data_IF_061825036734
#
_entry.id   IF_061825036734
#
_cell.length_a   1.000
_cell.length_b   1.000
_cell.length_c   1.000
_cell.angle_alpha   90.00
_cell.angle_beta   90.00
_cell.angle_gamma   90.00
#
_symmetry.space_group_name_H-M   'P 1'
#
loop_
_entity.id
_entity.type
_entity.pdbx_description
1 polymer ?
#
# COMPACT_ATOMS: atom_id res chain seq x y z
N UNK A 1 20.89 18.53 -17.02
CA UNK A 1 20.75 17.79 -17.79
C UNK A 1 21.65 16.56 -18.06
N UNK A 2 20.39 15.15 -17.95
CA UNK A 2 21.35 13.87 -18.62
C UNK A 2 20.53 13.25 -19.95
N UNK A 3 20.53 12.60 -20.40
CA UNK A 3 19.93 11.51 -21.47
C UNK A 3 20.06 10.37 -20.88
N UNK A 4 19.10 9.72 -21.16
CA UNK A 4 19.04 8.60 -20.87
C UNK A 4 17.82 7.45 -21.98
N UNK A 5 18.41 6.39 -21.68
CA UNK A 5 17.68 5.46 -23.31
C UNK A 5 16.98 4.37 -22.40
N UNK A 6 15.67 4.38 -22.00
CA UNK A 6 15.01 3.20 -21.78
C UNK A 6 13.93 2.13 -22.48
N UNK A 7 13.96 1.28 -22.33
CA UNK A 7 13.47 0.23 -22.99
C UNK A 7 11.94 -0.23 -22.72
N UNK A 8 11.41 -0.05 -23.91
CA UNK A 8 9.93 0.03 -23.83
C UNK A 8 9.12 -1.35 -23.84
N UNK A 9 8.20 -1.69 -22.85
CA UNK A 9 7.65 -3.17 -22.94
C UNK A 9 7.69 -3.78 -24.88
N UNK A 10 7.49 -4.48 -24.95
CA UNK A 10 7.15 -5.60 -25.86
C UNK A 10 6.05 -5.41 -26.45
N UNK A 11 5.53 -5.03 -27.60
CA UNK A 11 4.09 -4.43 -27.99
C UNK A 11 3.54 -3.55 -27.84
N UNK A 12 4.29 -2.23 -26.68
CA UNK A 12 4.32 -1.37 -26.80
C UNK A 12 3.39 0.11 -27.98
N UNK A 13 4.37 -0.33 -29.20
CA UNK A 13 4.03 0.48 -30.17
C UNK A 13 2.50 -0.05 -31.43
N UNK A 14 2.96 -1.37 -30.50
CA UNK A 14 0.97 -2.10 -31.39
C UNK A 14 0.10 -1.58 -30.59
N UNK A 15 0.07 -1.45 -29.26
CA UNK A 15 -0.99 -0.76 -28.10
C UNK A 15 -1.62 0.46 -28.90
N UNK A 16 -2.98 0.93 -28.63
CA UNK A 16 -3.44 1.99 -29.24
C UNK A 16 -3.03 3.20 -28.44
N UNK A 17 -2.26 2.83 -27.25
CA UNK A 17 -1.40 4.01 -26.58
C UNK A 17 0.06 4.03 -26.97
N UNK A 18 0.48 3.24 -28.14
CA UNK A 18 1.93 3.67 -28.48
C UNK A 18 1.61 4.11 -30.52
N UNK A 19 0.80 4.05 -31.02
CA UNK A 19 0.54 4.43 -31.76
C UNK A 19 -0.29 5.50 -31.94
N UNK A 20 -0.91 6.34 -31.07
CA UNK A 20 -1.63 8.06 -30.99
C UNK A 20 -0.74 9.02 -30.42
N UNK A 21 0.32 9.00 -30.19
CA UNK A 21 1.20 9.65 -29.50
C UNK A 21 2.34 9.98 -29.42
N UNK A 22 2.97 11.24 -29.28
CA UNK A 22 4.42 11.43 -28.59
C UNK A 22 4.59 11.05 -27.30
N UNK A 23 6.06 10.80 -27.31
CA UNK A 23 7.19 10.52 -25.81
C UNK A 23 6.53 11.45 -24.86
N UNK A 24 6.80 12.65 -24.92
CA UNK A 24 6.48 13.65 -24.76
C UNK A 24 4.83 13.74 -24.12
N UNK A 25 4.26 13.85 -24.82
CA UNK A 25 2.39 13.71 -24.89
C UNK A 25 2.00 12.78 -23.75
N UNK A 26 2.96 11.45 -23.84
CA UNK A 26 2.06 10.03 -23.38
C UNK A 26 3.23 10.24 -21.97
N UNK A 27 3.86 10.85 -21.87
CA UNK A 27 4.35 10.56 -20.26
C UNK A 27 3.93 12.19 -19.50
N UNK A 28 3.25 13.46 -20.38
CA UNK A 28 2.80 14.44 -19.82
C UNK A 28 1.20 13.59 -19.45
N UNK A 29 1.18 13.14 -20.12
CA UNK A 29 -0.14 12.70 -19.57
C UNK A 29 -0.49 11.56 -18.53
N UNK A 30 0.97 10.85 -18.31
CA UNK A 30 1.18 9.85 -17.16
C UNK A 30 2.00 10.95 -16.35
N UNK A 31 2.10 11.85 -16.07
CA UNK A 31 2.23 12.56 -14.99
C UNK A 31 3.95 13.12 -15.19
N UNK A 32 4.43 12.96 -15.41
CA UNK A 32 6.16 12.85 -15.86
C UNK A 32 5.95 14.76 -16.49
N UNK A 33 5.81 16.03 -15.48
CA UNK A 33 6.14 17.03 -16.27
C UNK A 33 7.35 17.87 -16.93
N UNK A 34 7.26 18.28 -17.84
CA UNK A 34 8.80 19.00 -19.08
C UNK A 34 8.72 20.10 -18.54
N UNK A 35 9.62 20.70 -17.83
CA UNK A 35 10.67 21.92 -17.71
C UNK A 35 11.17 22.29 -18.67
N UNK A 36 11.67 23.49 -19.05
CA UNK A 36 12.19 24.23 -19.97
C UNK A 36 13.61 23.43 -20.50
N UNK A 37 13.91 22.54 -21.54
CA UNK A 37 15.02 22.22 -21.86
C UNK A 37 14.69 20.48 -21.81
N UNK A 38 13.37 20.50 -21.12
CA UNK A 38 13.45 18.21 -21.29
C UNK A 38 12.99 18.01 -22.29
N UNK A 39 13.27 17.26 -23.26
CA UNK A 39 12.51 16.39 -24.30
C UNK A 39 12.52 14.82 -24.18
N UNK A 40 11.81 14.21 -25.06
CA UNK A 40 11.42 12.80 -24.98
C UNK A 40 11.38 12.24 -26.45
N UNK A 41 11.88 10.98 -26.64
CA UNK A 41 11.77 10.61 -28.27
C UNK A 41 11.46 8.91 -28.12
N UNK A 42 10.31 8.24 -29.08
CA UNK A 42 10.81 7.11 -29.24
C UNK A 42 11.72 6.55 -30.45
N UNK A 43 12.58 5.46 -30.44
CA UNK A 43 12.87 4.93 -31.16
C UNK A 43 11.84 3.94 -31.37
N UNK A 44 11.03 4.05 -32.72
CA UNK A 44 10.14 2.04 -32.84
C UNK A 44 11.10 1.78 -33.30
N UNK A 45 12.09 2.23 -33.79
CA UNK A 45 13.04 0.74 -34.91
C UNK A 45 13.80 -0.23 -33.41
N UNK A 46 13.79 0.78 -32.38
CA UNK A 46 14.99 0.33 -31.34
C UNK A 46 13.98 -0.93 -30.40
N UNK A 47 12.52 0.09 -30.22
CA UNK A 47 12.11 -0.15 -29.48
C UNK A 47 11.75 0.27 -28.11
N UNK A 48 12.88 2.06 -28.03
CA UNK A 48 13.41 2.15 -27.04
C UNK A 48 12.45 3.69 -26.72
N UNK A 49 12.83 4.64 -25.39
CA UNK A 49 12.57 5.72 -25.54
C UNK A 49 13.79 6.38 -24.98
N UNK A 50 14.31 7.58 -25.80
CA UNK A 50 15.42 8.47 -25.29
C UNK A 50 14.56 9.65 -24.38
N UNK A 51 15.09 10.20 -23.19
CA UNK A 51 14.99 10.96 -22.49
C UNK A 51 15.67 11.90 -21.95
N UNK A 52 15.82 13.40 -22.36
CA UNK A 52 17.02 13.94 -21.56
C UNK A 52 15.68 14.68 -20.71
N UNK A 53 16.41 14.79 -19.40
CA UNK A 53 15.59 15.31 -18.07
C UNK A 53 16.93 15.75 -16.66
N UNK A 54 16.45 16.01 -16.03
CA UNK A 54 17.39 16.05 -14.65
C UNK A 54 17.14 14.79 -14.71
N UNK A 55 18.38 14.53 -13.49
CA UNK A 55 18.75 12.93 -13.25
C UNK A 55 17.19 12.66 -12.42
N UNK A 56 16.78 13.68 -11.21
CA UNK A 56 15.85 13.71 -10.11
C UNK A 56 14.10 13.19 -11.15
N UNK A 57 14.36 13.89 -12.41
CA UNK A 57 13.44 13.17 -13.44
C UNK A 57 13.47 11.81 -14.12
N UNK A 58 14.61 11.23 -14.02
CA UNK A 58 14.92 10.38 -15.13
C UNK A 58 14.38 9.24 -14.53
N UNK A 59 14.44 9.22 -13.20
CA UNK A 59 13.76 8.11 -12.17
C UNK A 59 12.09 8.43 -12.37
N UNK A 60 11.80 8.83 -12.52
CA UNK A 60 10.27 9.26 -12.60
C UNK A 60 9.94 8.49 -13.91
N UNK A 61 10.35 8.82 -15.38
CA UNK A 61 9.99 8.62 -16.36
C UNK A 61 10.55 6.86 -16.52
N UNK A 62 11.73 6.20 -15.58
CA UNK A 62 11.83 4.84 -15.10
C UNK A 62 10.52 4.56 -14.22
N UNK A 63 9.93 5.26 -13.70
CA UNK A 63 8.63 4.45 -12.82
C UNK A 63 7.63 4.15 -13.67
N UNK A 64 7.35 5.35 -14.70
CA UNK A 64 6.06 5.39 -15.29
C UNK A 64 6.57 3.94 -17.09
N UNK A 65 7.90 4.20 -17.74
CA UNK A 65 8.72 3.08 -18.28
C UNK A 65 7.86 1.48 -17.97
N UNK A 66 8.55 1.54 -16.25
CA UNK A 66 8.03 -0.02 -15.32
C UNK A 66 6.30 0.07 -15.27
N UNK A 67 6.04 1.41 -15.18
CA UNK A 67 3.89 1.00 -14.88
C UNK A 67 3.87 0.37 -16.41
N UNK A 68 4.18 1.39 -17.49
CA UNK A 68 3.81 0.71 -18.94
C UNK A 68 3.77 -1.03 -19.05
N UNK A 69 4.91 -1.59 -18.42
CA UNK A 69 5.33 -2.83 -18.21
C UNK A 69 3.89 -3.78 -17.07
N UNK A 70 3.77 -2.66 -16.21
CA UNK A 70 2.77 -3.24 -15.00
C UNK A 70 1.36 -3.26 -15.77
N UNK A 71 1.04 -2.83 -16.86
CA UNK A 71 0.01 -3.00 -17.56
C UNK A 71 -0.46 -4.26 -17.74
N UNK A 72 1.00 -4.89 -18.29
CA UNK A 72 0.96 -6.11 -18.60
C UNK A 72 0.38 -6.96 -16.79
N UNK A 73 0.45 -6.41 -15.83
CA UNK A 73 -0.24 -7.49 -14.70
C UNK A 73 -1.00 -8.48 -14.78
N UNK A 74 -1.99 -8.15 -16.31
CA UNK A 74 -2.35 -9.91 -16.69
C UNK A 74 -1.96 -11.19 -16.62
N UNK A 75 -0.55 -10.62 -17.21
CA UNK A 75 0.87 -11.93 -17.31
C UNK A 75 1.13 -11.77 -16.11
N UNK A 76 1.24 -11.34 -14.90
CA UNK A 76 1.84 -11.80 -13.71
C UNK A 76 1.25 -13.61 -13.20
N UNK A 77 0.00 -13.45 -13.53
CA UNK A 77 -0.44 -14.40 -13.12
C UNK A 77 0.07 -15.56 -13.95
N UNK A 78 0.21 -15.07 -15.35
CA UNK A 78 0.98 -15.90 -16.19
C UNK A 78 2.47 -16.48 -15.35
N UNK A 79 3.41 -15.63 -15.22
CA UNK A 79 4.76 -15.99 -14.99
C UNK A 79 4.52 -16.71 -13.15
N UNK A 80 3.59 -16.36 -12.56
CA UNK A 80 3.27 -17.12 -11.70
C UNK A 80 2.74 -18.63 -11.67
N UNK A 81 2.10 -18.92 -12.68
CA UNK A 81 1.22 -20.12 -13.61
C UNK A 81 3.10 -20.83 -14.03
N UNK A 82 3.70 -20.27 -14.82
CA UNK A 82 4.90 -20.99 -15.44
C UNK A 82 5.94 -21.34 -14.52
N UNK A 83 5.98 -20.43 -13.55
CA UNK A 83 7.12 -20.67 -12.12
C UNK A 83 6.28 -22.21 -11.53
N UNK A 84 4.99 -22.22 -11.44
CA UNK A 84 4.67 -23.34 -10.86
C UNK A 84 4.12 -24.25 -11.88
N UNK A 85 4.15 -24.53 -13.07
CA UNK A 85 4.24 -25.52 -14.00
C UNK A 85 5.94 -25.85 -14.06
N UNK A 86 6.86 -24.91 -13.75
CA UNK A 86 8.44 -25.51 -13.96
C UNK A 86 8.05 -26.41 -12.67
N UNK A 87 8.22 -26.19 -11.47
CA UNK A 87 8.07 -26.65 -10.17
C UNK A 87 7.48 -28.18 -9.87
N UNK A 88 6.45 -27.79 -10.48
CA UNK A 88 5.62 -29.49 -10.50
C UNK A 88 6.19 -30.24 -11.89
N UNK A 89 7.22 -29.94 -12.24
CA UNK A 89 7.57 -30.47 -13.66
C UNK A 89 8.99 -31.16 -12.10
N UNK A 90 9.84 -30.00 -11.92
CA UNK A 90 10.79 -30.87 -11.57
C UNK A 90 10.64 -31.51 -10.44
N UNK A 91 9.23 -31.99 -9.84
CA UNK A 91 8.99 -32.73 -9.16
C UNK A 91 8.40 -33.77 -9.69
N UNK A 92 8.22 -34.15 -10.93
CA UNK A 92 7.68 -34.91 -11.68
C UNK A 92 8.75 -35.85 -12.57
N UNK A 93 9.61 -35.58 -12.49
CA UNK A 93 11.17 -35.71 -12.78
C UNK A 93 11.55 -36.96 -12.22
N UNK A 94 11.99 -38.65 -12.19
CA UNK A 94 12.64 -38.93 -10.79
C UNK A 94 13.92 -39.29 -12.09
N UNK A 95 14.75 -39.42 -11.37
CA UNK A 95 16.12 -39.69 -11.29
C UNK A 95 16.53 -41.34 -10.92
N UNK A 96 16.67 -42.54 -11.95
CA UNK A 96 16.96 -43.74 -11.46
C UNK A 96 17.99 -43.63 -10.01
N UNK A 97 18.79 -42.92 -10.38
CA UNK A 97 19.95 -42.67 -9.70
C UNK A 97 21.22 -41.67 -10.48
N UNK A 98 21.44 -40.94 -9.09
CA UNK A 98 22.60 -39.93 -9.20
C UNK A 98 23.58 -40.46 -8.01
N UNK A 99 24.81 -40.80 -8.91
CA UNK A 99 25.87 -40.96 -8.11
C UNK A 99 27.22 -39.91 -8.65
N UNK A 100 27.72 -38.71 -7.69
CA UNK A 100 29.11 -38.15 -7.64
C UNK A 100 29.39 -38.31 -6.77
N UNK A 101 30.86 -38.23 -6.83
CA UNK A 101 32.12 -38.52 -6.46
C UNK A 101 33.19 -37.64 -6.69
N UNK A 102 33.20 -36.24 -5.40
CA UNK A 102 34.14 -35.47 -5.68
C UNK A 102 33.87 -35.07 -7.17
N UNK A 103 32.63 -35.04 -7.24
CA UNK A 103 31.90 -34.38 -8.82
C UNK A 103 32.29 -32.97 -8.63
N UNK A 104 32.59 -32.05 -9.47
CA UNK A 104 33.02 -30.66 -9.76
C UNK A 104 31.30 -29.74 -9.96
N UNK A 105 30.93 -29.00 -8.90
CA UNK A 105 29.92 -28.99 -8.95
C UNK A 105 29.33 -27.90 -10.75
N UNK A 106 29.72 -27.44 -11.94
CA UNK A 106 29.40 -27.57 -12.85
C UNK A 106 28.94 -29.21 -13.74
N UNK A 107 29.73 -29.78 -13.16
CA UNK A 107 29.46 -31.29 -14.18
C UNK A 107 28.05 -31.89 -13.56
N UNK A 108 28.20 -31.78 -12.36
CA UNK A 108 27.19 -32.42 -11.33
C UNK A 108 25.64 -31.59 -11.57
N UNK A 109 25.82 -30.10 -12.05
CA UNK A 109 24.63 -29.11 -12.72
C UNK A 109 23.97 -30.22 -14.24
N UNK A 110 25.16 -30.04 -15.26
CA UNK A 110 24.77 -30.05 -16.42
C UNK A 110 24.28 -31.85 -15.94
N UNK A 111 25.06 -32.65 -15.37
CA UNK A 111 24.56 -34.21 -15.74
C UNK A 111 22.35 -33.81 -15.04
N UNK A 112 22.42 -32.90 -14.41
CA UNK A 112 21.28 -32.71 -13.64
C UNK A 112 20.35 -32.44 -14.99
N UNK A 113 20.90 -30.96 -15.48
CA UNK A 113 20.19 -30.45 -16.92
C UNK A 113 20.13 -31.54 -17.66
N UNK A 114 20.67 -32.56 -17.77
CA UNK A 114 20.65 -33.30 -19.11
C UNK A 114 19.73 -34.52 -18.63
N UNK A 115 19.69 -34.76 -17.24
CA UNK A 115 18.72 -35.29 -17.05
C UNK A 115 17.25 -34.72 -16.79
N UNK A 116 16.72 -33.56 -16.77
CA UNK A 116 15.76 -32.91 -16.86
C UNK A 116 15.63 -32.53 -18.22
N UNK A 117 16.24 -32.78 -19.02
CA UNK A 117 16.03 -33.00 -20.67
C UNK A 117 15.72 -33.56 -21.06
N UNK A 118 15.30 -34.99 -20.64
CA UNK A 118 14.64 -35.95 -21.03
C UNK A 118 13.45 -35.68 -20.87
N UNK A 119 12.34 -34.87 -20.26
CA UNK A 119 11.31 -34.56 -20.64
C UNK A 119 10.52 -33.68 -21.59
N UNK A 120 10.00 -34.88 -22.64
CA UNK A 120 9.43 -34.57 -24.00
C UNK A 120 8.36 -33.74 -24.09
N UNK A 121 8.40 -32.34 -22.95
CA UNK A 121 7.65 -31.49 -22.31
C UNK A 121 8.51 -30.52 -22.84
N UNK A 122 7.72 -29.31 -23.98
CA UNK A 122 8.41 -27.96 -24.21
C UNK A 122 8.07 -26.91 -23.12
N UNK A 123 8.95 -26.09 -23.01
CA UNK A 123 8.64 -25.14 -21.89
C UNK A 123 8.13 -23.60 -22.51
N UNK A 124 7.55 -22.79 -21.90
CA UNK A 124 6.67 -21.68 -22.24
C UNK A 124 7.28 -21.20 -22.94
N UNK A 125 8.43 -21.16 -23.40
CA UNK A 125 9.27 -20.52 -24.43
C UNK A 125 9.54 -21.16 -25.90
N UNK A 126 9.12 -22.80 -25.73
CA UNK A 126 9.44 -23.46 -26.98
C UNK A 126 10.55 -25.10 -26.46
N UNK A 127 11.59 -24.42 -25.40
CA UNK A 127 12.95 -24.95 -25.33
C UNK A 127 12.45 -26.25 -24.45
N UNK A 128 13.36 -27.25 -24.65
CA UNK A 128 13.66 -28.73 -24.33
C UNK A 128 14.22 -29.06 -23.07
N UNK A 129 13.89 -29.35 -22.15
CA UNK A 129 14.17 -29.12 -20.89
C UNK A 129 14.57 -28.36 -19.92
N UNK A 130 15.26 -28.62 -18.65
CA UNK A 130 15.15 -27.65 -17.26
C UNK A 130 16.66 -26.54 -17.46
N UNK A 131 16.88 -25.42 -18.36
CA UNK A 131 18.16 -24.81 -18.07
C UNK A 131 18.39 -24.41 -16.50
N UNK A 132 19.61 -24.88 -16.45
CA UNK A 132 20.45 -24.30 -14.79
C UNK A 132 21.40 -23.62 -15.53
N UNK A 133 21.55 -22.23 -14.38
CA UNK A 133 22.28 -21.22 -14.63
C UNK A 133 23.09 -21.44 -13.10
N UNK A 134 24.17 -20.71 -12.86
CA UNK A 134 24.93 -20.34 -12.10
C UNK A 134 25.81 -19.13 -12.34
N UNK A 135 25.26 -18.18 -11.33
CA UNK A 135 25.15 -17.22 -11.09
C UNK A 135 27.17 -16.79 -10.54
N UNK A 136 27.47 -15.99 -11.52
CA UNK A 136 29.12 -16.08 -11.13
C UNK A 136 29.51 -15.16 -9.99
N UNK A 137 30.13 -15.61 -8.77
CA UNK A 137 30.67 -14.72 -7.59
C UNK A 137 30.74 -13.00 -7.71
N UNK A 138 29.94 -12.43 -7.48
CA UNK A 138 30.51 -10.60 -7.03
C UNK A 138 31.91 -10.07 -6.52
N UNK A 139 32.73 -9.71 -8.07
CA UNK A 139 33.77 -9.65 -7.70
C UNK A 139 33.38 -7.72 -7.07
N UNK A 140 33.65 -7.60 -6.05
CA UNK A 140 32.77 -6.39 -4.81
C UNK A 140 34.88 -5.76 -5.47
N UNK A 141 34.06 -4.82 -6.70
CA UNK A 141 35.43 -3.97 -6.39
C UNK A 141 35.06 -2.31 -5.95
N UNK A 142 35.90 -1.85 -5.08
CA UNK A 142 36.06 -0.47 -4.34
C UNK A 142 35.91 -0.90 -2.82
N UNK A 143 35.93 -1.54 -2.05
CA UNK A 143 35.79 -1.24 -0.52
C UNK A 143 36.63 -1.77 0.04
N UNK A 144 37.73 -1.02 0.47
CA UNK A 144 39.10 -1.46 1.31
C UNK A 144 38.69 -1.92 2.96
N UNK A 145 39.01 -3.27 3.18
CA UNK A 145 39.23 -3.39 4.08
C UNK A 145 37.58 -5.05 4.74
N UNK A 146 36.79 -5.20 3.60
CA UNK A 146 35.99 -6.43 3.28
C UNK A 146 36.81 -7.56 2.71
N UNK A 147 37.51 -8.21 3.48
CA UNK A 147 38.13 -9.27 2.64
C UNK A 147 36.67 -10.60 2.36
N UNK A 148 37.07 -10.62 0.72
CA UNK A 148 35.49 -11.12 0.53
C UNK A 148 35.65 -12.69 0.97
N UNK A 149 34.61 -12.72 1.24
CA UNK A 149 33.93 -14.71 2.08
C UNK A 149 34.72 -15.32 0.73
N UNK A 150 36.29 -16.01 1.45
CA UNK A 150 36.27 -17.08 0.47
C UNK A 150 36.84 -17.10 -0.65
N UNK A 151 37.50 -16.56 -1.80
CA UNK A 151 37.43 -16.77 -3.10
C UNK A 151 38.07 -18.53 -3.28
N UNK A 152 37.22 -19.42 -3.17
CA UNK A 152 37.00 -21.02 -3.44
C UNK A 152 36.64 -19.76 -5.10
N UNK A 153 37.10 -20.57 -5.78
CA UNK A 153 36.94 -20.30 -7.58
C UNK A 153 35.64 -21.72 -7.62
N UNK A 154 34.77 -20.95 -8.20
CA UNK A 154 33.46 -21.77 -8.53
C UNK A 154 33.80 -23.37 -8.92
N UNK A 155 34.61 -23.03 -9.68
CA UNK A 155 35.60 -25.09 -10.30
C UNK A 155 36.11 -25.39 -9.43
N UNK A 156 36.49 -24.74 -8.29
CA UNK A 156 37.08 -25.73 -7.18
C UNK A 156 36.05 -26.53 -6.00
N UNK A 157 34.48 -26.26 -6.21
CA UNK A 157 33.02 -26.72 -5.33
C UNK A 157 33.35 -28.20 -5.63
N UNK A 158 33.43 -29.23 -4.92
CA UNK A 158 33.55 -30.35 -5.56
C UNK A 158 31.91 -31.24 -4.69
N UNK A 159 30.99 -32.12 -5.25
CA UNK A 159 30.18 -32.60 -4.58
C UNK A 159 30.24 -34.54 -4.52
N UNK A 160 29.82 -34.99 -3.42
CA UNK A 160 29.85 -36.17 -3.40
C UNK A 160 28.64 -36.50 -2.51
N UNK A 161 27.76 -37.34 -3.41
CA UNK A 161 26.32 -37.42 -3.29
C UNK A 161 26.07 -39.22 -4.05
N UNK A 162 25.05 -39.57 -2.96
CA UNK A 162 24.52 -41.28 -3.77
C UNK A 162 23.06 -41.18 -3.55
N UNK A 163 22.05 -41.14 -4.22
CA UNK A 163 20.61 -40.93 -4.27
C UNK A 163 20.17 -41.97 -5.72
N UNK A 164 19.18 -42.65 -5.43
CA UNK A 164 18.39 -43.49 -5.27
C UNK A 164 17.09 -42.89 -5.54
N UNK A 165 16.37 -43.54 -6.79
CA UNK A 165 14.89 -43.05 -7.56
C UNK A 165 14.39 -41.42 -6.60
N UNK A 166 15.33 -40.63 -6.75
CA UNK A 166 14.78 -39.09 -6.12
C UNK A 166 14.19 -38.47 -7.74
N UNK A 167 13.44 -37.25 -7.33
CA UNK A 167 12.84 -36.43 -7.94
C UNK A 167 14.36 -35.42 -8.10
N UNK A 168 13.82 -35.05 -9.68
CA UNK A 168 15.14 -33.68 -9.95
C UNK A 168 15.15 -32.65 -8.71
N UNK A 169 13.88 -32.13 -8.39
CA UNK A 169 13.67 -30.97 -7.46
C UNK A 169 14.74 -31.33 -6.33
N UNK A 170 14.45 -32.56 -5.65
CA UNK A 170 15.23 -33.36 -4.50
C UNK A 170 16.72 -33.17 -4.68
N UNK A 171 17.06 -33.91 -5.99
CA UNK A 171 18.79 -34.25 -6.43
C UNK A 171 18.86 -32.60 -6.66
N UNK A 172 18.46 -31.67 -6.99
CA UNK A 172 19.07 -30.25 -6.97
C UNK A 172 19.27 -29.66 -5.31
N UNK A 173 18.06 -30.11 -4.79
CA UNK A 173 18.23 -29.58 -3.45
C UNK A 173 19.28 -30.19 -2.75
N UNK A 174 19.55 -31.11 -2.68
CA UNK A 174 20.99 -32.04 -1.86
C UNK A 174 21.97 -31.22 -2.96
N UNK A 175 22.08 -31.21 -3.75
CA UNK A 175 23.67 -31.04 -4.40
C UNK A 175 23.79 -29.49 -4.27
N UNK A 176 22.88 -28.64 -4.27
CA UNK A 176 22.94 -27.29 -3.97
C UNK A 176 23.20 -27.19 -2.59
N UNK A 177 22.85 -27.57 -1.38
CA UNK A 177 23.17 -27.40 -0.36
C UNK A 177 24.64 -28.51 0.04
N UNK A 178 24.81 -29.50 -0.24
CA UNK A 178 26.49 -29.55 -0.28
C UNK A 178 27.14 -28.68 -0.81
N UNK A 179 26.84 -28.09 -1.46
CA UNK A 179 27.34 -26.61 -2.42
C UNK A 179 27.56 -25.68 -1.67
N UNK A 180 27.15 -25.31 -0.47
CA UNK A 180 26.78 -24.11 -0.28
C UNK A 180 26.09 -23.48 -0.96
N UNK A 181 25.79 -23.57 -1.77
CA UNK A 181 24.73 -22.51 -3.03
C UNK A 181 22.99 -22.50 -2.52
N UNK A 182 22.32 -21.74 -2.49
CA UNK A 182 20.85 -21.76 -2.89
C UNK A 182 20.31 -21.71 -3.74
N UNK A 183 18.92 -21.73 -4.37
CA UNK A 183 18.34 -21.84 -5.59
C UNK A 183 17.70 -21.26 -5.67
N UNK A 184 17.17 -20.59 -6.84
CA UNK A 184 15.39 -19.70 -6.97
C UNK A 184 14.89 -20.55 -8.41
N UNK A 185 13.79 -20.57 -8.68
CA UNK A 185 12.96 -21.19 -9.77
C UNK A 185 12.87 -19.78 -10.37
N UNK A 186 13.15 -19.61 -11.53
CA UNK A 186 12.97 -18.26 -12.83
C UNK A 186 11.54 -19.14 -13.28
N UNK A 187 11.07 -18.33 -14.20
CA UNK A 187 9.87 -18.71 -15.27
C UNK A 187 10.36 -19.77 -16.30
N UNK A 188 11.73 -19.10 -16.89
CA UNK A 188 12.28 -20.52 -18.09
C UNK A 188 13.68 -21.00 -17.37
N UNK A 189 14.10 -20.86 -16.12
CA UNK A 189 15.49 -21.05 -15.73
C UNK A 189 15.14 -21.54 -13.95
N UNK A 190 16.19 -22.12 -13.51
CA UNK A 190 17.05 -22.11 -12.72
C UNK A 190 17.76 -21.69 -11.64
N UNK A 191 18.27 -20.24 -11.23
CA UNK A 191 19.07 -19.61 -10.92
C UNK A 191 19.99 -20.31 -9.54
N UNK A 192 21.41 -20.31 -9.43
CA UNK A 192 21.81 -20.54 -8.36
C UNK A 192 22.75 -19.77 -8.27
N UNK A 193 23.04 -19.05 -6.49
CA UNK A 193 24.11 -18.39 -5.72
C UNK A 193 24.64 -18.00 -4.76
N UNK A 194 25.21 -17.81 -3.85
CA UNK A 194 25.91 -17.96 -2.59
C UNK A 194 24.69 -17.42 -1.52
N UNK A 195 24.57 -17.92 -0.74
CA UNK A 195 23.45 -17.77 0.92
C UNK A 195 23.07 -16.05 1.10
N UNK A 196 24.06 -15.65 0.59
CA UNK A 196 24.02 -13.86 0.67
C UNK A 196 23.54 -13.22 -0.45
N UNK A 197 23.81 -13.92 -1.62
CA UNK A 197 23.49 -13.45 -2.62
C UNK A 197 22.47 -13.28 -3.19
N UNK A 198 21.21 -13.85 -2.48
CA UNK A 198 19.45 -14.14 -3.08
C UNK A 198 18.90 -13.03 -1.79
N UNK A 199 18.98 -11.46 -2.61
CA UNK A 199 18.45 -10.26 -2.50
C UNK A 199 16.96 -10.51 -2.89
N UNK A 200 16.17 -10.49 -1.85
CA UNK A 200 14.68 -10.58 -2.49
C UNK A 200 14.12 -10.18 -3.52
N UNK A 201 13.47 -10.74 -4.53
CA UNK A 201 13.42 -9.45 -5.71
C UNK A 201 12.38 -8.91 -5.28
N UNK A 202 12.47 -7.56 -5.82
CA UNK A 202 12.01 -6.33 -5.34
C UNK A 202 10.80 -6.11 -6.15
N UNK A 203 9.43 -6.20 -5.71
CA UNK A 203 8.26 -5.97 -6.72
C UNK A 203 7.69 -5.09 -6.51
N UNK A 204 7.21 -4.31 -7.97
CA UNK A 204 6.45 -3.24 -7.92
C UNK A 204 5.21 -3.73 -8.35
N UNK A 205 4.56 -2.78 -6.72
CA UNK A 205 2.51 -3.46 -6.86
C UNK A 205 2.23 -1.87 -6.94
N UNK A 206 1.13 -2.15 -7.31
CA UNK A 206 0.18 -0.49 -7.44
C UNK A 206 -1.04 -1.02 -6.74
N UNK A 207 -1.20 0.45 -5.59
CA UNK A 207 -2.02 0.45 -4.59
C UNK A 207 -3.08 1.89 -4.94
N UNK A 208 -4.72 1.83 -5.19
CA UNK A 208 -5.40 2.66 -4.93
C UNK A 208 -4.81 3.45 -3.89
N UNK A 209 -4.92 4.70 -3.73
CA UNK A 209 -4.21 6.03 -3.21
C UNK A 209 -6.28 6.24 -1.93
N UNK A 210 -5.96 6.36 -0.91
CA UNK A 210 -6.29 6.95 0.62
C UNK A 210 -6.86 8.43 -0.25
N UNK A 211 -7.94 8.58 0.12
CA UNK A 211 -8.51 10.11 -0.66
C UNK A 211 -7.74 11.37 0.71
N UNK A 212 -7.36 10.86 1.69
CA UNK A 212 -6.67 12.25 2.66
C UNK A 212 -5.11 11.63 2.59
N UNK A 213 -4.19 10.79 1.71
CA UNK A 213 -3.01 10.78 1.56
C UNK A 213 -1.90 11.60 1.08
N UNK A 214 -2.66 12.45 0.78
CA UNK A 214 -2.17 13.60 -0.03
C UNK A 214 -1.88 14.40 1.22
N UNK A 215 -2.96 14.85 2.36
CA UNK A 215 -2.55 15.63 3.54
C UNK A 215 -2.18 15.33 4.39
N UNK A 216 -1.82 13.61 4.12
CA UNK A 216 -0.88 12.98 5.66
C UNK A 216 0.47 13.20 4.85
N UNK A 217 0.74 13.23 3.70
CA UNK A 217 2.21 13.53 3.19
C UNK A 217 2.67 14.83 3.23
N UNK A 218 1.84 15.76 3.13
CA UNK A 218 1.90 17.07 3.54
C UNK A 218 2.16 16.97 5.04
N UNK A 219 2.04 16.66 5.66
CA UNK A 219 2.09 16.71 7.44
C UNK A 219 3.00 15.74 7.75
N UNK A 220 2.99 14.94 7.16
CA UNK A 220 4.75 14.20 7.53
C UNK A 220 5.89 15.04 7.84
N UNK A 221 6.30 15.07 8.61
CA UNK A 221 7.75 15.91 8.94
C UNK A 221 8.77 14.84 8.82
N UNK A 222 9.84 15.16 7.61
CA UNK A 222 11.05 14.39 7.84
C UNK A 222 11.92 14.52 9.30
N UNK A 223 12.29 13.00 9.61
CA UNK A 223 12.70 13.05 10.85
C UNK A 223 14.52 13.62 10.61
N UNK A 224 15.08 14.27 11.08
CA UNK A 224 16.11 14.96 10.80
C UNK A 224 16.29 16.04 9.58
N UNK A 225 15.71 17.39 10.64
CA UNK A 225 16.52 18.64 9.16
C UNK A 225 18.24 18.76 10.18
N UNK A 226 18.97 18.71 9.18
CA UNK A 226 20.25 19.11 9.36
C UNK A 226 20.22 20.59 9.22
N UNK A 227 20.72 21.17 9.73
CA UNK A 227 20.91 23.04 10.16
C UNK A 227 21.78 23.23 9.23
N UNK A 228 22.35 22.78 8.77
CA UNK A 228 23.68 22.56 8.03
C UNK A 228 23.88 22.46 6.60
N UNK A 229 22.69 21.55 5.77
CA UNK A 229 22.13 22.18 4.65
C UNK A 229 22.33 23.05 3.77
N UNK A 230 22.97 23.48 2.95
CA UNK A 230 23.45 24.40 2.25
C UNK A 230 21.86 24.75 1.45
N UNK A 231 21.24 26.02 1.54
CA UNK A 231 20.03 26.34 1.14
C UNK A 231 19.84 26.98 -0.34
N UNK A 232 20.35 26.45 -1.82
CA UNK A 232 20.53 26.26 -2.82
C UNK A 232 19.83 25.26 -3.16
N UNK A 233 18.97 24.35 -2.50
CA UNK A 233 18.23 23.51 -3.10
C UNK A 233 16.69 23.87 -2.94
N UNK A 234 16.45 24.46 -4.37
CA UNK A 234 14.57 24.90 -4.48
C UNK A 234 13.83 23.43 -3.87
N UNK A 235 12.79 23.72 -2.96
CA UNK A 235 11.87 23.24 -1.90
C UNK A 235 11.12 22.21 -2.74
N UNK A 236 11.55 20.65 -2.55
CA UNK A 236 11.43 19.78 -3.63
C UNK A 236 9.70 19.70 -3.62
N UNK A 237 9.05 19.34 -5.05
CA UNK A 237 7.67 19.64 -4.87
C UNK A 237 7.51 17.96 -4.66
N UNK A 238 7.74 16.77 -4.58
CA UNK A 238 7.79 15.68 -4.24
C UNK A 238 8.24 14.44 -3.53
N UNK A 239 7.44 13.65 -2.80
CA UNK A 239 7.96 12.61 -1.89
C UNK A 239 9.06 12.27 -1.36
N UNK A 240 10.09 12.94 -0.47
CA UNK A 240 10.96 12.49 0.51
C UNK A 240 9.38 12.55 1.63
N UNK A 241 8.60 12.41 1.54
CA UNK A 241 7.30 12.48 2.50
C UNK A 241 6.21 10.71 2.45
N UNK A 242 6.33 10.06 1.52
CA UNK A 242 5.65 9.53 1.07
C UNK A 242 6.22 8.37 1.83
N UNK A 243 7.92 7.76 1.54
CA UNK A 243 8.42 7.05 2.34
C UNK A 243 8.61 7.26 3.73
N UNK A 244 8.72 8.60 4.28
CA UNK A 244 8.55 8.75 5.41
C UNK A 244 7.31 8.14 6.09
N UNK A 245 6.64 8.62 5.45
CA UNK A 245 4.91 7.85 5.98
C UNK A 245 4.77 6.53 6.17
N UNK A 246 4.99 6.20 5.37
CA UNK A 246 5.52 4.18 5.55
C UNK A 246 6.59 3.83 6.50
N UNK A 247 7.79 4.50 6.54
CA UNK A 247 8.92 4.48 7.23
C UNK A 247 8.14 4.60 8.96
N UNK A 248 7.10 5.51 9.13
CA UNK A 248 6.67 6.06 10.33
C UNK A 248 5.85 4.99 10.95
N UNK A 249 5.17 4.25 9.80
CA UNK A 249 4.39 2.97 10.05
C UNK A 249 5.21 1.89 10.13
N UNK A 250 6.23 1.28 10.29
CA UNK A 250 7.04 0.05 10.66
C UNK A 250 7.74 -0.28 9.31
N UNK A 251 7.20 0.51 7.98
CA UNK A 251 8.01 -0.45 6.42
C UNK A 251 8.95 -0.01 6.15
N UNK A 252 10.15 -0.88 5.93
CA UNK A 252 11.13 -0.51 5.84
C UNK A 252 11.61 -0.50 4.11
N UNK A 253 12.69 0.14 3.62
CA UNK A 253 12.66 0.59 2.15
C UNK A 253 14.44 0.33 2.51
N UNK A 254 14.73 -1.18 1.84
CA UNK A 254 15.91 -1.08 1.45
C UNK A 254 17.05 -0.42 0.41
N UNK A 255 17.85 -0.48 0.24
CA UNK A 255 18.35 -0.31 -1.28
C UNK A 255 17.78 -0.85 -2.31
N UNK A 256 17.30 0.26 -3.69
CA UNK A 256 16.97 0.17 -4.57
C UNK A 256 15.59 -0.03 -4.49
N UNK A 257 14.96 -0.15 -3.42
CA UNK A 257 13.05 0.41 -2.63
C UNK A 257 12.91 1.74 -2.87
N UNK A 258 11.70 2.00 -3.54
CA UNK A 258 10.77 3.56 -3.55
C UNK A 258 9.68 3.74 -3.21
N UNK A 259 9.12 4.58 -3.47
CA UNK A 259 7.21 4.38 -2.87
C UNK A 259 7.04 5.78 -3.97
N UNK A 260 6.03 6.09 -4.86
CA UNK A 260 5.62 7.34 -5.23
C UNK A 260 4.20 7.35 -5.36
N UNK A 261 3.57 8.46 -5.54
CA UNK A 261 2.54 8.90 -5.34
C UNK A 261 1.72 9.58 -6.47
N UNK A 262 1.06 9.49 -7.27
CA UNK A 262 -0.10 10.09 -8.53
C UNK A 262 -1.31 10.18 -8.16
N UNK A 263 -1.00 12.11 -7.34
CA UNK A 263 -2.05 12.39 -7.06
C UNK A 263 -3.76 12.50 -8.13
N UNK A 264 -3.23 12.52 -9.64
CA UNK A 264 -3.91 12.76 -10.91
C UNK A 264 -4.89 11.63 -10.61
N UNK A 265 -3.79 10.32 -10.62
CA UNK A 265 -4.78 9.00 -10.94
C UNK A 265 -5.28 8.38 -9.46
N UNK A 266 -5.13 8.77 -8.23
CA UNK A 266 -4.79 8.64 -6.90
C UNK A 266 -4.18 7.28 -7.03
N UNK A 267 -3.15 7.37 -7.10
CA UNK A 267 -2.09 5.75 -7.19
C UNK A 267 -1.00 6.04 -6.11
N UNK A 268 -0.80 4.82 -5.52
CA UNK A 268 0.56 4.67 -4.66
C UNK A 268 1.31 3.71 -5.51
N UNK A 269 2.40 3.63 -6.07
CA UNK A 269 3.15 3.05 -6.68
C UNK A 269 4.29 2.85 -5.36
N UNK A 270 4.35 1.38 -5.02
CA UNK A 270 5.19 0.71 -3.80
C UNK A 270 6.21 -0.23 -4.80
N UNK A 271 7.97 -0.12 -4.51
CA UNK A 271 8.66 -0.90 -5.15
C UNK A 271 9.47 -1.25 -3.96
N UNK A 272 9.39 -3.10 -3.42
CA UNK A 272 9.69 -3.34 -1.98
C UNK A 272 9.94 -4.73 -2.46
N UNK A 273 10.37 -5.50 -1.42
CA UNK A 273 10.16 -7.03 -1.00
C UNK A 273 8.87 -7.50 -0.71
N UNK A 274 8.48 -8.81 -0.76
CA UNK A 274 7.61 -9.29 -0.97
C UNK A 274 6.64 -9.25 0.19
N UNK A 275 7.50 -9.19 1.89
CA UNK A 275 6.94 -8.93 3.23
C UNK A 275 6.45 -7.53 3.20
N UNK A 276 7.55 -6.17 3.09
CA UNK A 276 7.66 -5.07 3.09
C UNK A 276 6.16 -4.74 1.99
N UNK A 277 5.84 -5.06 1.08
CA UNK A 277 4.55 -5.18 0.10
C UNK A 277 3.47 -5.33 0.62
N UNK A 278 3.16 -6.69 1.61
CA UNK A 278 2.03 -7.08 2.64
C UNK A 278 1.82 -5.93 3.34
N UNK A 279 2.84 -5.27 4.52
CA UNK A 279 2.74 -3.96 4.97
C UNK A 279 2.56 -3.06 4.43
N UNK A 280 2.95 -2.76 3.48
CA UNK A 280 2.48 -1.57 2.81
C UNK A 280 0.66 -1.52 2.10
N UNK A 281 0.69 -2.45 1.65
CA UNK A 281 -0.64 -3.00 1.37
C UNK A 281 -1.50 -2.78 2.71
N UNK A 282 -1.43 -3.58 3.62
CA UNK A 282 -2.33 -3.52 4.80
C UNK A 282 -2.64 -1.85 5.55
N UNK A 283 -1.52 -1.00 5.49
CA UNK A 283 -1.54 0.15 5.50
C UNK A 283 -2.00 1.04 5.35
N UNK A 284 -2.13 0.63 3.40
CA UNK A 284 -2.96 1.90 2.71
C UNK A 284 -4.68 1.24 2.84
N UNK A 285 -5.02 0.48 2.91
CA UNK A 285 -5.98 -0.72 3.12
C UNK A 285 -6.77 0.35 4.78
N UNK A 286 -6.06 0.25 5.88
CA UNK A 286 -6.10 0.74 7.03
C UNK A 286 -6.59 2.41 7.32
N UNK A 287 -5.80 3.33 5.80
CA UNK A 287 -6.35 4.80 5.77
C UNK A 287 -7.30 4.98 5.08
N UNK A 288 -7.79 3.53 4.20
CA UNK A 288 -8.99 4.17 3.29
C UNK A 288 -10.13 3.53 4.32
N UNK A 289 -10.47 2.53 5.12
CA UNK A 289 -11.02 2.53 5.84
C UNK A 289 -11.40 3.29 7.13
N UNK A 290 -10.26 4.22 7.91
CA UNK A 290 -10.65 5.57 8.64
C UNK A 290 -11.28 6.70 7.82
N UNK A 291 -10.53 7.17 6.32
CA UNK A 291 -11.23 8.04 5.53
C UNK A 291 -13.23 7.69 5.69
N UNK A 292 -13.25 6.59 5.09
CA UNK A 292 -14.81 6.21 5.11
C UNK A 292 -15.43 6.60 6.32
N UNK A 293 -14.93 5.79 7.36
CA UNK A 293 -15.36 6.25 8.62
C UNK A 293 -15.82 7.39 9.04
N UNK A 294 -14.92 8.73 8.45
CA UNK A 294 -15.34 9.54 8.62
C UNK A 294 -15.97 10.62 8.15
N UNK A 295 -16.00 10.44 6.47
CA UNK A 295 -17.08 10.48 5.74
C UNK A 295 -18.28 9.88 5.80
N UNK A 296 -18.45 8.92 6.35
CA UNK A 296 -20.12 8.75 7.26
C UNK A 296 -20.26 9.56 8.37
N UNK A 297 -19.55 9.91 9.35
CA UNK A 297 -19.55 10.81 10.58
C UNK A 297 -20.33 12.00 10.05
N UNK A 298 -19.14 12.66 9.39
CA UNK A 298 -19.04 13.96 9.07
C UNK A 298 -21.17 14.14 7.99
N UNK A 299 -21.46 12.79 7.46
CA UNK A 299 -22.64 13.33 6.71
C UNK A 299 -23.67 13.02 7.55
N UNK A 300 -23.71 12.20 8.81
CA UNK A 300 -24.64 11.89 10.09
C UNK A 300 -23.99 13.33 10.66
N UNK A 301 -23.60 14.04 10.82
CA UNK A 301 -23.40 14.93 11.73
C UNK A 301 -24.15 16.14 10.88
N UNK A 302 -23.81 16.62 9.67
CA UNK A 302 -24.45 17.36 8.59
C UNK A 302 -26.01 17.56 8.62
N UNK A 303 -26.66 15.86 8.61
CA UNK A 303 -28.03 15.39 8.52
C UNK A 303 -28.55 15.85 10.34
N UNK A 304 -27.78 15.55 11.24
CA UNK A 304 -28.41 15.88 12.33
C UNK A 304 -28.43 17.37 12.48
N UNK A 305 -27.63 18.05 11.89
CA UNK A 305 -27.64 19.94 11.83
C UNK A 305 -28.78 20.18 10.91
N UNK A 306 -29.09 19.66 10.39
CA UNK A 306 -30.08 20.20 9.01
C UNK A 306 -31.57 19.63 9.66
N UNK A 307 -31.97 18.54 10.40
CA UNK A 307 -32.85 18.11 10.89
C UNK A 307 -32.64 19.22 12.36
N UNK A 308 -32.14 19.51 13.10
CA UNK A 308 -32.10 20.33 14.20
C UNK A 308 -32.71 21.86 14.21
N UNK A 309 -32.36 21.64 12.82
CA UNK A 309 -32.46 23.45 12.25
C UNK A 309 -34.02 23.87 11.85
N UNK A 310 -34.52 22.51 11.11
CA UNK A 310 -36.23 22.38 9.90
C UNK A 310 -36.82 21.95 10.87
N UNK A 311 -36.73 21.05 12.58
CA UNK A 311 -37.78 20.39 12.80
C UNK A 311 -38.15 21.48 13.71
N UNK A 312 -39.67 22.35 13.99
CA UNK A 312 -39.99 23.02 14.80
C UNK A 312 -41.01 22.45 15.85
N UNK A 313 -40.48 23.28 17.41
CA UNK A 313 -41.17 22.24 18.34
C UNK A 313 -42.73 22.87 18.22
N UNK A 314 -43.83 22.28 19.08
CA UNK A 314 -45.23 22.66 19.13
C UNK A 314 -45.21 24.14 20.06
N UNK A 315 -45.96 24.32 21.12
CA UNK A 315 -46.53 24.72 22.17
C UNK A 315 -45.89 23.93 22.86
N UNK A 316 -44.61 23.95 23.28
CA UNK A 316 -44.33 23.44 24.68
C UNK A 316 -43.45 23.85 26.25
N UNK A 317 -44.05 24.33 26.66
CA UNK A 317 -43.65 25.08 28.48
C UNK A 317 -43.65 24.06 29.07
N UNK A 318 -42.34 24.19 29.85
CA UNK A 318 -42.24 23.13 31.27
C UNK A 318 -42.19 24.07 32.58
N UNK A 319 -42.36 23.85 33.31
CA UNK A 319 -42.76 24.70 34.40
C UNK A 319 -42.58 23.35 35.98
N UNK A 320 -41.02 23.40 36.09
CA UNK A 320 -40.68 22.47 37.33
C UNK A 320 -40.49 21.31 37.07
N UNK A 321 -40.08 21.35 35.75
CA UNK A 321 -39.84 19.90 34.64
C UNK A 321 -38.18 18.88 35.69
N UNK A 322 -38.42 17.78 35.37
CA UNK A 322 -36.62 17.29 35.23
C UNK A 322 -36.70 17.21 34.51
N UNK A 323 -35.33 17.42 34.28
CA UNK A 323 -34.32 17.57 32.75
C UNK A 323 -34.94 16.36 31.77
N UNK A 324 -34.84 15.45 32.23
CA UNK A 324 -34.88 14.11 31.75
C UNK A 324 -36.36 13.61 30.55
N UNK A 325 -37.69 14.40 31.52
CA UNK A 325 -38.99 14.58 30.98
C UNK A 325 -39.19 15.59 29.93
N UNK A 326 -37.87 17.03 30.05
CA UNK A 326 -38.22 17.55 29.12
C UNK A 326 -37.41 17.24 28.01
N UNK A 327 -36.57 16.60 27.97
CA UNK A 327 -35.85 16.15 26.70
C UNK A 327 -36.33 14.86 25.94
N UNK A 328 -37.18 14.07 26.83
CA UNK A 328 -37.78 12.69 26.23
C UNK A 328 -39.28 13.63 25.11
N UNK A 329 -40.02 14.51 26.23
CA UNK A 329 -40.90 15.52 25.63
C UNK A 329 -40.39 15.82 23.75
N UNK A 330 -38.72 16.38 24.02
CA UNK A 330 -38.77 17.33 22.83
C UNK A 330 -38.11 16.20 21.62
N UNK A 331 -37.24 15.20 22.16
CA UNK A 331 -37.45 13.86 21.51
C UNK A 331 -38.47 13.19 20.91
N UNK A 332 -39.87 12.93 21.27
CA UNK A 332 -41.24 12.39 20.91
C UNK A 332 -41.26 13.76 20.11
N UNK A 333 -41.66 14.98 20.23
CA UNK A 333 -42.45 16.11 19.42
C UNK A 333 -41.25 16.08 18.36
N UNK A 334 -40.01 15.73 18.13
CA UNK A 334 -39.01 15.13 17.19
C UNK A 334 -39.41 14.63 16.39
N UNK A 335 -39.61 13.22 16.81
CA UNK A 335 -39.80 11.92 16.18
C UNK A 335 -41.23 12.35 15.20
N UNK A 336 -42.54 13.16 15.56
CA UNK A 336 -43.60 13.00 15.49
C UNK A 336 -43.85 14.07 14.25
N UNK A 337 -42.32 15.19 14.13
CA UNK A 337 -42.90 16.11 13.01
C UNK A 337 -41.52 15.48 11.80
N UNK A 338 -41.04 14.95 12.00
CA UNK A 338 -40.12 14.16 10.84
C UNK A 338 -40.73 12.57 10.50
N UNK A 339 -41.52 13.10 9.65
CA UNK A 339 -41.61 11.60 9.04
C UNK A 339 -41.50 11.19 7.94
N UNK A 340 -40.05 11.65 7.30
CA UNK A 340 -39.39 11.01 6.21
C UNK A 340 -38.03 10.19 6.52
N UNK A 341 -37.66 9.30 6.14
CA UNK A 341 -36.79 8.26 6.49
C UNK A 341 -37.12 6.97 7.32
N UNK A 342 -36.37 6.48 7.37
CA UNK A 342 -36.60 5.27 8.56
C UNK A 342 -36.90 4.92 9.73
N UNK A 343 -37.89 4.41 11.00
CA UNK A 343 -38.36 4.66 11.92
C UNK A 343 -36.98 5.49 12.77
N UNK A 344 -36.10 4.68 12.41
CA UNK A 344 -35.01 4.99 13.44
C UNK A 344 -34.23 5.78 13.55
N UNK A 345 -34.26 6.84 11.90
CA UNK A 345 -33.73 7.69 11.93
C UNK A 345 -34.75 9.19 11.78
N UNK A 346 -36.11 8.73 12.48
CA UNK A 346 -36.73 10.10 12.72
C UNK A 346 -36.35 10.65 13.84
N UNK A 347 -36.96 12.03 13.45
CA UNK A 347 -36.45 13.35 14.44
C UNK A 347 -34.63 13.58 14.56
N UNK A 348 -34.39 14.12 15.90
CA UNK A 348 -33.27 14.54 16.32
C UNK A 348 -32.85 13.52 18.11
N UNK A 349 -31.92 12.30 17.49
CA UNK A 349 -31.37 12.12 18.70
C UNK A 349 -30.73 12.99 19.34
N UNK A 350 -31.09 12.92 21.23
CA UNK A 350 -30.57 13.81 22.14
C UNK A 350 -30.24 12.89 22.80
N UNK A 351 -28.74 13.36 23.26
CA UNK A 351 -28.27 12.83 24.84
C UNK A 351 -27.69 13.82 25.42
N UNK A 352 -27.53 13.57 26.82
CA UNK A 352 -27.00 14.16 28.05
C UNK A 352 -26.05 13.18 28.65
N UNK A 353 -24.90 13.43 29.03
CA UNK A 353 -23.94 12.43 29.80
C UNK A 353 -23.51 11.54 28.59
N UNK A 354 -21.96 10.98 28.48
CA UNK A 354 -21.73 10.22 27.92
C UNK A 354 -22.22 8.76 28.20
N UNK A 355 -22.75 7.93 27.50
CA UNK A 355 -23.29 6.29 27.53
C UNK A 355 -21.99 5.64 27.87
N UNK A 356 -21.06 5.78 28.26
CA UNK A 356 -19.74 5.28 28.49
C UNK A 356 -19.60 4.63 29.86
N UNK A 357 -19.84 3.40 30.40
CA UNK A 357 -19.44 3.04 31.53
C UNK A 357 -19.11 3.33 32.86
N UNK A 358 -20.45 3.32 33.13
CA UNK A 358 -20.84 3.12 34.68
C UNK A 358 -20.69 1.61 35.08
N UNK A 359 -19.91 0.79 34.58
CA UNK A 359 -19.44 -0.30 34.79
C UNK A 359 -17.93 -0.22 35.12
N UNK A 360 -17.33 0.54 34.90
CA UNK A 360 -15.94 0.15 35.49
C UNK A 360 -14.87 0.72 36.35
N UNK A 361 -15.68 2.40 36.46
CA UNK A 361 -15.06 3.20 36.96
C UNK A 361 -16.21 4.21 37.97
N UNK A 362 -16.50 4.02 39.67
CA UNK A 362 -16.99 4.01 40.96
C UNK A 362 -16.86 5.52 41.16
N UNK A 363 -16.10 6.43 40.85
CA UNK A 363 -16.56 7.52 40.53
C UNK A 363 -17.53 8.81 39.31
N UNK A 364 -18.48 9.28 40.09
CA UNK A 364 -19.06 10.39 39.39
C UNK A 364 -18.48 11.31 38.86
N UNK A 365 -17.78 11.66 37.31
CA UNK A 365 -16.84 12.96 37.11
C UNK A 365 -17.50 14.20 37.94
N UNK A 366 -16.99 15.27 38.48
CA UNK A 366 -17.46 16.14 39.13
C UNK A 366 -18.30 17.30 38.02
N UNK A 367 -18.10 17.41 36.95
CA UNK A 367 -18.98 17.86 35.36
C UNK A 367 -20.29 17.23 35.29
N UNK A 368 -21.13 16.44 36.05
CA UNK A 368 -22.56 15.33 35.36
C UNK A 368 -23.53 16.03 35.90
N UNK A 369 -24.35 16.23 34.48
CA UNK A 369 -25.96 16.73 34.82
C UNK A 369 -26.69 16.05 35.03
N UNK A 370 -26.96 16.43 36.54
CA UNK A 370 -28.20 15.33 37.17
C UNK A 370 -29.18 14.53 36.08
N UNK A 371 -30.05 13.55 35.64
CA UNK A 371 -30.85 13.59 35.39
C UNK A 371 -32.68 14.18 36.33
N UNK A 372 -32.72 14.44 37.34
CA UNK A 372 -33.27 15.45 38.06
C UNK A 372 -33.38 16.37 38.06
N UNK A 373 -32.51 17.65 37.42
CA UNK A 373 -32.51 18.31 37.49
C UNK A 373 -33.95 19.68 36.68
N UNK A 374 -34.30 19.93 37.86
CA UNK A 374 -35.41 20.62 38.01
C UNK A 374 -35.33 21.79 36.87
N UNK A 375 -35.86 22.15 35.61
CA UNK A 375 -35.86 23.37 34.93
C UNK A 375 -37.16 23.49 34.41
N UNK A 376 -37.29 25.21 34.56
CA UNK A 376 -38.54 25.86 33.94
C UNK A 376 -38.33 26.56 32.34
N UNK A 377 -38.65 25.92 31.55
CA UNK A 377 -38.27 26.74 30.17
C UNK A 377 -39.21 26.47 29.02
N UNK A 378 -39.74 27.83 28.34
CA UNK A 378 -40.40 27.55 27.11
C UNK A 378 -39.54 27.46 25.87
N UNK A 379 -39.76 26.45 25.22
CA UNK A 379 -39.45 26.19 24.10
C UNK A 379 -40.31 25.70 23.12
N UNK A 380 -41.33 26.43 23.09
CA UNK A 380 -42.54 26.51 21.99
C UNK A 380 -42.12 27.58 20.59
N UNK A 381 -42.45 26.84 19.50
CA UNK A 381 -42.17 27.26 18.15
C UNK A 381 -40.91 27.70 17.70
N UNK A 382 -39.70 26.78 18.82
CA UNK A 382 -38.61 27.16 18.79
C UNK A 382 -37.81 25.73 17.45
N UNK A 383 -37.10 25.92 16.85
CA UNK A 383 -36.26 24.69 16.33
C UNK A 383 -36.02 24.04 17.60
N UNK A 384 -35.44 22.32 17.13
CA UNK A 384 -34.87 21.41 18.14
C UNK A 384 -33.24 22.02 18.54
N UNK A 385 -32.32 22.92 17.82
CA UNK A 385 -31.67 23.41 17.97
C UNK A 385 -31.66 24.47 18.83
N UNK A 386 -32.25 25.56 18.59
CA UNK A 386 -32.63 26.61 19.88
C UNK A 386 -33.32 26.20 20.82
N UNK A 387 -34.42 25.26 20.95
CA UNK A 387 -34.63 24.83 22.05
C UNK A 387 -33.36 24.11 23.14
N UNK A 388 -33.00 23.12 22.61
CA UNK A 388 -31.20 22.94 23.14
C UNK A 388 -30.54 23.90 24.00
N UNK A 389 -30.14 24.91 23.05
CA UNK A 389 -29.48 25.96 22.89
C UNK A 389 -29.62 26.82 24.12
N UNK A 390 -31.24 27.12 24.75
CA UNK A 390 -32.49 27.14 25.89
C UNK A 390 -32.19 26.96 26.88
N UNK A 391 -32.03 25.19 26.41
CA UNK A 391 -31.80 24.40 27.55
C UNK A 391 -31.01 24.50 28.25
N UNK A 392 -29.59 24.21 27.52
CA UNK A 392 -28.27 24.75 27.51
C UNK A 392 -28.03 25.88 28.46
N UNK A 393 -28.19 26.86 28.50
CA UNK A 393 -28.45 28.10 29.15
C UNK A 393 -29.20 28.42 30.43
N UNK A 394 -29.96 27.66 30.61
CA UNK A 394 -30.57 27.25 31.84
C UNK A 394 -30.22 26.63 32.88
N UNK A 395 -29.32 25.17 32.37
CA UNK A 395 -28.61 24.44 33.13
C UNK A 395 -26.73 24.46 33.04
N UNK A 396 -26.10 25.24 32.50
CA UNK A 396 -25.16 25.60 32.14
C UNK A 396 -24.63 24.74 31.59
N UNK A 397 -24.91 24.50 30.66
CA UNK A 397 -24.73 23.52 29.17
C UNK A 397 -24.21 23.94 27.78
N UNK A 398 -23.42 23.36 27.34
CA UNK A 398 -23.16 23.65 26.08
C UNK A 398 -23.88 22.65 25.07
N UNK A 399 -24.52 22.91 24.31
CA UNK A 399 -24.94 21.88 23.19
C UNK A 399 -23.35 21.73 22.03
N UNK A 400 -23.18 20.15 21.76
CA UNK A 400 -22.83 20.07 20.51
C UNK A 400 -23.71 19.18 19.41
N UNK A 401 -22.94 19.22 18.14
CA UNK A 401 -23.91 18.00 17.45
C UNK A 401 -23.01 17.16 16.79
N UNK A 402 -22.99 16.00 17.29
CA UNK A 402 -22.07 14.82 16.84
C UNK A 402 -22.85 13.96 16.00
N UNK A 403 -22.00 12.97 15.64
CA UNK A 403 -22.38 11.48 14.77
C UNK A 403 -23.47 10.84 15.49
N UNK A 404 -23.70 10.53 16.41
CA UNK A 404 -24.78 9.56 17.40
C UNK A 404 -25.84 10.93 17.75
N UNK A 405 -25.95 12.00 17.81
CA UNK A 405 -27.18 13.32 17.49
C UNK A 405 -26.90 14.49 18.42
N UNK A 406 -27.42 14.96 18.61
CA UNK A 406 -27.31 16.61 19.56
C UNK A 406 -26.94 15.81 21.24
N UNK A 407 -26.21 16.20 21.77
CA UNK A 407 -25.61 16.22 22.94
C UNK A 407 -25.74 17.68 23.98
N UNK A 408 -26.15 17.36 25.11
CA UNK A 408 -26.01 18.44 26.42
C UNK A 408 -24.85 17.99 27.01
N UNK A 409 -23.81 19.21 27.01
CA UNK A 409 -22.61 18.47 27.95
C UNK A 409 -22.30 19.97 29.21
N UNK A 410 -22.09 19.72 30.36
CA UNK A 410 -21.53 20.80 31.11
C UNK A 410 -20.42 21.89 30.38
N UNK A 411 -20.74 23.29 30.88
CA UNK A 411 -20.08 24.26 30.32
C UNK A 411 -19.01 24.13 31.61
N UNK A 412 -17.66 23.64 31.53
CA UNK A 412 -16.49 24.09 32.09
C UNK A 412 -16.31 25.49 33.23
#
# INVERSE_FOLDING_TARGET
>A
MKERTFDLPEGFFESDFGQEGDARNILERDGVEFAEGMEARFDRAAGTMEVKATEDELWLVEAVVDFWGLIEEVEAEGRWRRIRELEERLRSIVIPKVDFKETPLEEALAYLEQAGGLSEIPNGDGTIGVKIVLDPPRKWEGVPGLVAASSDEPDSITVTLQLAEVPLVEALRYTTYLAQQRYRIEETEIRLGYLDLFEEPRITRVYPAPPDLTRMIQSAKPAAYDPFADETVGAKPFAPTLITLFENAGITFPLEADAAFDQRRGLVFVRNTSDQQELSAAFLQSLVAESESDVWRDDLETRWRQKADSIILPRLTFEREPLIRVIESIQLHSRLADRKGPVWERGVPIWFNQFYDFHLHNEKPADYIAYDTMITVDVSNLTIRQALTRIGEAIGAKVSIEPEGSKLSPTR
#
